data_IF_040867898663
#
_entry.id   IF_040867898663
#
_cell.length_a   1.000
_cell.length_b   1.000
_cell.length_c   1.000
_cell.angle_alpha   90.00
_cell.angle_beta   90.00
_cell.angle_gamma   90.00
#
_symmetry.space_group_name_H-M   'P 1'
#
loop_
_entity.id
_entity.type
_entity.pdbx_description
1 polymer ?
#
# COMPACT_ATOMS: atom_id res chain seq x y z
N UNK A 1 -17.52 3.20 2.01
CA UNK A 1 -15.97 2.96 2.95
C UNK A 1 -15.58 2.60 1.63
N UNK A 2 -13.85 3.23 0.97
CA UNK A 2 -13.39 2.90 0.02
C UNK A 2 -12.26 2.43 0.86
N UNK A 3 -11.36 1.46 -0.06
CA UNK A 3 -9.91 0.49 0.39
C UNK A 3 -9.11 0.72 -1.06
N UNK A 4 -8.65 1.85 -1.12
CA UNK A 4 -7.72 1.62 -2.35
C UNK A 4 -6.76 1.37 -2.28
N UNK A 5 -5.95 1.07 -3.69
CA UNK A 5 -4.45 0.63 -3.38
C UNK A 5 -3.49 1.74 -4.02
N UNK A 6 -2.64 2.32 -3.29
CA UNK A 6 -1.41 2.84 -3.85
C UNK A 6 0.22 2.15 -3.93
N UNK A 7 0.71 1.16 -5.32
CA UNK A 7 1.66 1.11 -5.40
C UNK A 7 3.09 1.34 -5.43
N UNK A 8 2.63 2.24 -6.48
CA UNK A 8 3.90 3.08 -7.20
C UNK A 8 3.82 4.70 -7.22
N UNK A 9 5.01 5.34 -6.73
CA UNK A 9 5.25 6.64 -7.15
C UNK A 9 5.38 7.16 -8.76
N UNK A 10 6.78 6.45 -8.77
CA UNK A 10 7.54 6.93 -10.12
C UNK A 10 7.02 5.94 -10.99
N UNK A 11 6.88 6.53 -12.13
CA UNK A 11 6.51 6.28 -13.57
C UNK A 11 7.22 4.71 -14.13
N UNK A 12 8.49 5.27 -13.75
CA UNK A 12 9.37 3.94 -13.82
C UNK A 12 8.88 2.42 -13.73
N UNK A 13 8.58 2.35 -12.11
CA UNK A 13 8.07 1.22 -11.81
C UNK A 13 6.74 0.27 -12.11
N UNK A 14 5.78 1.61 -12.44
CA UNK A 14 4.55 1.18 -12.46
C UNK A 14 4.54 0.36 -13.84
N UNK A 15 5.35 1.41 -14.85
CA UNK A 15 5.80 0.62 -16.19
C UNK A 15 6.53 -0.46 -16.08
N UNK A 16 7.33 -0.68 -15.58
CA UNK A 16 8.57 -1.97 -15.56
C UNK A 16 7.50 -3.25 -15.08
N UNK A 17 6.86 -3.09 -13.63
CA UNK A 17 6.85 -4.04 -13.43
C UNK A 17 4.76 -4.22 -13.51
N UNK A 18 4.04 -3.35 -13.98
CA UNK A 18 2.60 -3.33 -14.26
C UNK A 18 2.58 -2.70 -15.36
N UNK A 19 3.13 -2.46 -16.19
CA UNK A 19 2.80 -2.17 -17.93
C UNK A 19 1.96 -0.91 -17.50
N UNK A 20 1.81 -0.25 -16.55
CA UNK A 20 0.74 0.53 -16.60
C UNK A 20 1.60 2.10 -16.26
N UNK A 21 1.52 3.05 -17.35
CA UNK A 21 2.42 4.32 -17.99
C UNK A 21 1.52 5.37 -16.65
N UNK A 22 1.67 6.40 -16.10
CA UNK A 22 1.28 7.56 -15.67
C UNK A 22 0.84 6.94 -14.02
N UNK A 23 0.33 5.96 -13.78
CA UNK A 23 0.04 5.27 -12.82
C UNK A 23 -0.12 5.52 -11.35
N UNK A 24 0.96 6.84 -10.92
CA UNK A 24 0.79 7.45 -9.84
C UNK A 24 -0.80 8.85 -9.92
N UNK A 25 -0.66 9.55 -11.00
CA UNK A 25 -1.41 10.41 -11.36
C UNK A 25 -2.78 10.05 -11.67
N UNK A 26 -3.36 9.07 -12.19
CA UNK A 26 -4.26 8.37 -12.73
C UNK A 26 -4.72 8.15 -10.62
N UNK A 27 -4.01 7.23 -9.96
CA UNK A 27 -3.92 6.27 -8.67
C UNK A 27 -4.53 7.87 -7.70
N UNK A 28 -3.82 8.72 -7.86
CA UNK A 28 -3.77 9.64 -6.69
C UNK A 28 -4.99 10.48 -6.85
N UNK A 29 -5.72 10.50 -8.48
CA UNK A 29 -6.96 11.39 -8.37
C UNK A 29 -7.77 10.39 -8.16
N UNK A 30 -8.01 9.69 -8.26
CA UNK A 30 -9.13 8.84 -8.40
C UNK A 30 -9.16 8.50 -6.77
N UNK A 31 -8.33 8.43 -5.83
CA UNK A 31 -7.94 8.70 -4.36
C UNK A 31 -8.48 9.86 -3.92
N UNK A 32 -8.08 10.89 -4.81
CA UNK A 32 -8.87 12.39 -3.90
C UNK A 32 -10.36 12.06 -4.12
N UNK A 33 -11.23 11.74 -5.85
CA UNK A 33 -12.63 11.51 -5.80
C UNK A 33 -13.00 10.74 -4.58
N UNK A 34 -12.65 9.50 -4.15
CA UNK A 34 -13.34 8.64 -3.35
C UNK A 34 -13.21 9.32 -1.96
N UNK A 35 -12.12 10.09 -1.26
CA UNK A 35 -12.08 10.85 -0.75
C UNK A 35 -13.08 11.85 -0.33
N UNK A 36 -13.67 12.81 -1.45
CA UNK A 36 -14.28 13.56 -1.91
C UNK A 36 -15.55 13.33 -1.65
N UNK A 37 -16.14 11.76 -1.90
CA UNK A 37 -17.11 11.31 -1.70
C UNK A 37 -17.66 10.61 -0.47
N UNK A 38 -16.63 10.17 0.72
CA UNK A 38 -16.97 10.00 1.51
C UNK A 38 -16.06 10.61 3.05
N UNK A 39 -15.31 11.47 2.58
CA UNK A 39 -14.47 12.31 3.51
C UNK A 39 -14.00 12.08 4.28
N UNK A 40 -13.91 12.75 5.76
CA UNK A 40 -13.00 12.35 6.80
C UNK A 40 -13.04 10.51 7.39
N UNK A 41 -12.58 9.89 8.23
CA UNK A 41 -12.77 8.18 9.08
C UNK A 41 -13.94 8.88 9.66
N UNK A 42 -14.91 8.11 9.99
CA UNK A 42 -15.65 8.06 10.87
C UNK A 42 -15.95 6.84 11.67
N UNK A 43 -15.75 6.16 12.84
CA UNK A 43 -15.85 5.29 13.92
C UNK A 43 -16.95 5.52 14.24
N UNK A 44 -17.71 4.09 14.72
CA UNK A 44 -19.03 3.74 14.72
C UNK A 44 -18.54 3.89 16.82
N UNK A 45 -19.72 3.01 17.66
CA UNK A 45 -19.49 2.89 19.05
C UNK A 45 -18.33 2.06 19.44
N UNK A 46 -18.10 1.18 18.47
CA UNK A 46 -17.35 -0.47 18.48
C UNK A 46 -15.91 0.10 17.98
N UNK A 47 -15.56 1.14 17.49
CA UNK A 47 -14.49 1.53 17.19
C UNK A 47 -14.19 1.16 15.36
N UNK A 48 -14.87 0.59 14.96
CA UNK A 48 -15.15 0.36 13.45
C UNK A 48 -15.39 1.25 12.72
N UNK A 49 -14.66 1.17 11.69
CA UNK A 49 -14.40 2.57 10.13
C UNK A 49 -16.11 2.56 9.95
N UNK A 50 -17.00 3.14 9.75
CA UNK A 50 -18.02 3.45 9.17
C UNK A 50 -18.22 3.93 7.88
N UNK A 51 -17.68 5.25 8.01
CA UNK A 51 -17.15 5.39 6.43
C UNK A 51 -15.81 6.42 6.35
N UNK A 52 -15.13 6.75 5.29
CA UNK A 52 -13.75 6.91 5.16
C UNK A 52 -12.66 6.22 4.16
N UNK A 53 -11.44 6.99 4.08
CA UNK A 53 -10.28 6.25 3.04
C UNK A 53 -9.36 5.51 3.60
N UNK A 54 -9.24 4.00 3.12
CA UNK A 54 -8.30 3.44 4.01
C UNK A 54 -6.89 3.09 2.62
N UNK A 55 -6.21 4.12 2.04
CA UNK A 55 -5.05 3.69 1.54
C UNK A 55 -4.05 2.55 1.93
N UNK A 56 -4.26 1.31 0.96
CA UNK A 56 -3.31 -0.13 0.99
C UNK A 56 -2.14 0.39 0.38
N UNK A 57 -0.50 0.08 0.94
CA UNK A 57 0.56 0.41 0.11
C UNK A 57 1.31 -0.87 0.62
N UNK A 58 1.67 -1.22 -0.65
CA UNK A 58 2.21 -3.09 -0.56
C UNK A 58 3.89 -2.39 -0.74
N UNK A 59 3.91 -2.68 -0.15
CA UNK A 59 5.91 -2.36 -0.20
C UNK A 59 6.71 -3.51 -0.89
N UNK A 60 7.58 -2.67 -2.05
CA UNK A 60 8.33 -3.90 -2.91
C UNK A 60 9.13 -3.72 -2.80
N UNK A 61 9.84 -4.77 -2.37
CA UNK A 61 11.57 -5.21 -2.30
C UNK A 61 12.70 -3.85 -3.49
N UNK A 62 13.98 -3.32 -2.51
CA UNK A 62 14.33 -2.24 -3.23
C UNK A 62 12.99 -0.95 -3.48
N UNK A 63 12.23 -0.65 -3.13
CA UNK A 63 11.43 0.65 -3.68
C UNK A 63 11.25 1.49 -2.62
N UNK A 64 12.36 1.33 -1.54
CA UNK A 64 11.83 1.93 -0.30
C UNK A 64 11.60 3.72 -0.39
N UNK A 65 12.72 4.46 -1.16
CA UNK A 65 12.22 5.49 -1.42
C UNK A 65 11.00 5.94 -2.37
N UNK A 66 10.42 4.86 -3.24
CA UNK A 66 9.28 4.96 -3.78
C UNK A 66 8.18 5.08 -3.09
N UNK A 67 8.22 4.00 -1.91
CA UNK A 67 7.15 3.93 -0.84
C UNK A 67 6.91 5.40 -0.26
N UNK A 68 7.96 5.76 0.27
CA UNK A 68 8.19 7.19 1.45
C UNK A 68 8.17 8.12 0.61
N UNK A 69 7.73 8.32 -0.69
CA UNK A 69 7.19 9.54 -1.14
C UNK A 69 5.76 9.47 -1.73
N UNK A 70 4.97 8.02 -1.89
CA UNK A 70 3.78 7.74 -1.63
C UNK A 70 3.35 8.51 -0.12
N UNK A 71 3.72 7.97 1.11
CA UNK A 71 3.59 8.38 2.41
C UNK A 71 3.62 9.84 2.32
N UNK A 72 4.62 10.53 1.87
CA UNK A 72 4.75 11.65 1.74
C UNK A 72 3.40 12.56 0.95
N UNK A 73 3.57 12.05 -0.36
CA UNK A 73 1.86 12.53 -0.33
C UNK A 73 0.85 12.24 -0.05
N UNK A 74 0.39 11.08 0.40
CA UNK A 74 -0.82 11.01 1.40
C UNK A 74 -0.91 11.77 2.54
N UNK A 75 0.08 11.70 3.45
CA UNK A 75 0.36 12.84 4.26
C UNK A 75 0.19 14.40 4.32
N UNK A 76 1.01 14.88 3.15
CA UNK A 76 0.44 15.97 2.79
C UNK A 76 -0.79 16.26 2.00
N UNK A 77 -1.73 15.23 1.48
CA UNK A 77 -2.83 15.80 0.56
C UNK A 77 -4.06 15.94 1.25
N UNK A 78 -3.62 14.65 2.81
CA UNK A 78 -4.84 14.11 3.83
C UNK A 78 -5.30 14.73 4.87
N UNK A 79 -3.46 14.67 5.40
CA UNK A 79 -3.15 14.58 6.73
C UNK A 79 -4.00 13.30 7.45
N UNK A 80 -3.96 13.48 8.79
CA UNK A 80 -4.72 12.40 9.49
C UNK A 80 -6.41 12.11 9.38
N UNK A 81 -6.48 12.50 7.75
CA UNK A 81 -8.18 12.30 7.55
C UNK A 81 -8.31 11.02 6.97
N UNK A 82 -7.49 10.01 7.01
CA UNK A 82 -7.52 9.18 6.20
C UNK A 82 -6.76 7.97 6.78
N UNK A 83 -6.62 6.64 7.43
CA UNK A 83 -5.84 5.87 7.63
C UNK A 83 -5.18 4.54 6.58
N UNK A 84 -3.68 4.28 6.82
CA UNK A 84 -2.70 3.85 6.16
C UNK A 84 -2.50 2.51 6.42
N UNK A 85 -2.80 1.98 5.30
CA UNK A 85 -2.61 0.32 5.42
C UNK A 85 -1.31 -0.19 5.20
N UNK A 86 -0.31 -0.33 5.85
CA UNK A 86 1.19 -1.06 5.64
C UNK A 86 1.09 -2.11 5.22
N UNK A 87 1.50 -2.66 4.17
CA UNK A 87 1.46 -4.48 3.91
C UNK A 87 3.08 -4.38 3.71
N UNK A 88 3.25 -5.96 4.16
CA UNK A 88 5.02 -6.49 3.85
C UNK A 88 4.66 -7.73 2.88
N UNK A 89 3.49 -8.23 2.89
CA UNK A 89 3.18 -9.59 2.58
C UNK A 89 3.48 -9.88 1.34
N UNK A 90 4.76 -9.07 0.72
CA UNK A 90 5.57 -9.39 -0.72
C UNK A 90 5.71 -10.67 -1.18
N UNK A 91 4.89 -11.53 -1.53
CA UNK A 91 5.42 -13.09 -2.63
C UNK A 91 5.82 -12.74 -3.45
N UNK A 92 6.95 -12.99 -4.68
CA UNK A 92 7.22 -13.01 -6.12
C UNK A 92 6.30 -14.14 -6.75
N UNK A 93 5.39 -13.83 -7.14
CA UNK A 93 4.61 -14.27 -7.95
C UNK A 93 4.62 -14.38 -9.84
N UNK A 94 4.58 -15.14 -10.33
CA UNK A 94 3.72 -15.36 -12.04
C UNK A 94 5.21 -14.41 -12.47
N UNK A 95 5.00 -13.39 -13.17
CA UNK A 95 6.09 -12.67 -14.03
C UNK A 95 7.06 -11.99 -12.79
N UNK A 96 7.11 -11.95 -11.93
CA UNK A 96 7.91 -11.46 -10.68
C UNK A 96 9.54 -12.08 -11.12
N UNK A 97 9.12 -13.53 -11.46
CA UNK A 97 10.83 -14.19 -11.82
C UNK A 97 11.52 -12.88 -12.91
N UNK A 98 11.14 -12.60 -13.98
CA UNK A 98 11.77 -11.77 -14.63
C UNK A 98 12.44 -10.77 -14.31
N UNK A 99 12.41 -10.19 -13.23
CA UNK A 99 12.68 -8.79 -12.36
C UNK A 99 13.53 -9.61 -11.09
N UNK A 100 14.51 -9.62 -11.34
CA UNK A 100 15.56 -10.18 -10.00
C UNK A 100 15.69 -9.36 -8.72
N UNK A 101 15.42 -8.01 -8.69
CA UNK A 101 15.56 -6.77 -7.97
C UNK A 101 14.14 -7.04 -7.25
N UNK A 102 12.91 -7.72 -7.66
CA UNK A 102 11.69 -8.11 -6.87
C UNK A 102 11.52 -9.39 -7.09
N UNK A 103 12.42 -10.51 -6.99
CA UNK A 103 11.98 -11.89 -7.53
C UNK A 103 12.69 -12.28 -6.10
N UNK A 104 11.79 -11.80 -4.68
CA UNK A 104 12.41 -11.93 -3.18
C UNK A 104 11.70 -11.72 -2.53
N UNK A 105 11.80 -11.74 -1.37
CA UNK A 105 11.24 -11.32 0.26
C UNK A 105 11.15 -10.09 0.23
N UNK A 106 10.25 -9.46 0.93
CA UNK A 106 11.07 -7.56 1.47
C UNK A 106 11.78 -8.06 2.61
N UNK A 107 12.83 -6.84 2.67
CA UNK A 107 13.18 -6.95 4.00
C UNK A 107 12.67 -6.48 4.67
N UNK A 108 12.77 -6.85 5.73
CA UNK A 108 12.21 -6.70 7.23
C UNK A 108 12.80 -5.38 7.76
N UNK A 109 14.02 -5.11 7.77
CA UNK A 109 15.13 -3.58 8.17
C UNK A 109 14.34 -2.54 6.85
N UNK A 110 14.13 -2.93 5.87
CA UNK A 110 13.55 -1.72 5.03
C UNK A 110 11.96 -1.22 5.28
N UNK A 111 11.37 -2.29 5.80
CA UNK A 111 10.00 -2.38 6.15
C UNK A 111 9.65 -1.75 7.40
N UNK A 112 11.05 -1.72 8.78
CA UNK A 112 10.77 -1.23 9.73
C UNK A 112 11.26 0.60 9.76
N UNK A 113 12.23 1.00 8.57
CA UNK A 113 12.57 2.32 8.33
C UNK A 113 11.86 2.71 7.56
N UNK A 114 10.36 2.00 7.06
CA UNK A 114 9.43 2.59 6.76
C UNK A 114 8.45 3.34 7.94
N UNK A 115 8.08 2.05 8.64
CA UNK A 115 7.27 2.50 9.77
C UNK A 115 7.82 3.87 9.99
N UNK A 116 9.46 3.87 10.65
CA UNK A 116 9.94 4.66 11.64
C UNK A 116 9.61 5.92 10.88
N UNK A 117 9.93 6.00 9.36
CA UNK A 117 9.34 7.45 8.47
C UNK A 117 8.23 7.68 8.96
N UNK A 118 7.34 6.53 8.96
CA UNK A 118 5.39 7.17 9.28
C UNK A 118 5.46 8.22 10.53
N UNK A 119 6.77 7.18 11.50
CA UNK A 119 6.15 7.91 12.87
C UNK A 119 7.21 9.02 13.33
N UNK A 120 8.32 9.19 12.30
CA UNK A 120 9.33 10.41 11.92
C UNK A 120 7.71 11.70 11.46
N UNK A 121 7.17 11.73 10.52
CA UNK A 121 6.52 12.48 9.56
C UNK A 121 5.09 12.74 10.69
N UNK A 122 4.93 11.84 11.93
CA UNK A 122 3.81 12.24 13.19
C UNK A 122 2.49 11.77 12.14
N UNK A 123 2.55 10.15 11.78
CA UNK A 123 1.42 9.49 10.93
C UNK A 123 0.43 9.25 12.25
N UNK A 124 -0.25 9.55 12.23
CA UNK A 124 -1.22 8.53 13.74
C UNK A 124 -2.09 7.09 13.46
N UNK A 125 -2.83 7.52 11.78
CA UNK A 125 -3.56 6.63 11.38
C UNK A 125 -2.96 5.83 10.67
N UNK A 126 -2.39 4.84 11.16
CA UNK A 126 -2.04 3.52 10.48
C UNK A 126 -1.93 2.36 10.99
N UNK A 127 -2.50 1.09 10.20
CA UNK A 127 -2.51 -0.14 10.18
C UNK A 127 -1.16 -1.08 9.71
N UNK A 128 -0.18 -0.87 10.39
CA UNK A 128 0.78 -2.13 10.76
C UNK A 128 0.76 -3.37 10.63
N UNK A 129 1.39 -4.21 9.87
CA UNK A 129 1.41 -5.94 9.67
C UNK A 129 2.49 -6.48 10.22
N UNK A 130 2.23 -7.01 11.28
CA UNK A 130 3.61 -7.53 11.27
C UNK A 130 4.39 -8.88 10.94
N UNK A 131 4.86 -9.07 11.24
CA UNK A 131 5.96 -9.93 10.34
C UNK A 131 5.29 -11.59 10.16
N UNK A 132 5.49 -12.60 9.26
CA UNK A 132 5.60 -13.32 8.77
C UNK A 132 3.92 -14.33 8.52
N UNK A 133 3.39 -12.91 7.82
CA UNK A 133 2.14 -12.84 6.81
C UNK A 133 2.71 -13.43 5.87
N UNK A 134 3.98 -13.03 4.78
CA UNK A 134 4.37 -13.92 3.46
C UNK A 134 4.27 -15.37 3.40
N UNK A 135 3.48 -16.00 4.02
CA UNK A 135 3.68 -17.48 4.50
C UNK A 135 3.07 -17.85 2.92
N UNK A 136 3.50 -19.22 2.59
CA UNK A 136 2.43 -19.42 1.70
C UNK A 136 1.83 -20.18 1.78
N UNK A 137 1.24 -20.48 3.52
CA UNK A 137 -0.38 -20.28 3.82
C UNK A 137 -1.16 -19.14 3.45
N UNK A 138 -1.07 -18.44 3.00
CA UNK A 138 -2.30 -17.14 2.72
C UNK A 138 -1.98 -16.96 1.01
N UNK A 139 -1.40 -17.92 0.54
CA UNK A 139 -1.51 -18.08 -0.85
C UNK A 139 -2.67 -19.05 -1.40
N UNK A 140 -4.39 -18.14 -1.65
CA UNK A 140 -4.99 -19.13 -2.29
C UNK A 140 -4.86 -20.05 -3.48
N UNK A 141 -5.15 -21.20 -3.59
CA UNK A 141 -5.28 -22.36 -4.56
C UNK A 141 -5.39 -21.58 -5.65
N UNK A 142 -5.00 -21.01 -6.93
CA UNK A 142 -5.28 -20.63 -7.72
C UNK A 142 -5.86 -22.00 -9.02
N UNK A 143 -6.38 -22.77 -8.62
CA UNK A 143 -6.42 -24.18 -9.00
C UNK A 143 -8.23 -23.91 -10.25
N UNK A 144 -8.55 -22.77 -9.85
CA UNK A 144 -9.79 -22.63 -10.60
C UNK A 144 -11.21 -23.63 -9.63
N UNK A 145 -10.80 -24.86 -9.12
CA UNK A 145 -11.63 -25.23 -8.70
C UNK A 145 -12.31 -24.23 -7.10
N UNK A 146 -13.71 -23.99 -7.64
CA UNK A 146 -14.57 -22.96 -6.90
C UNK A 146 -14.90 -21.85 -7.48
N UNK A 147 -14.98 -21.58 -8.79
CA UNK A 147 -15.87 -20.96 -9.45
C UNK A 147 -17.31 -21.41 -9.56
#
# INVERSE_FOLDING_TARGET
>A
MYLPDIKYFNNKYSKKYSNAENYFAHASNAVKEMFSQVGKIELNKEGLIEKGVIIRHLMLPGLLFDSKKIIDYIYSTFGDSIYLSLMNQYVPMYNACKFPEINKPLNSKHYDSMIDYCLSLGIKNAFIQEEGTASKSFIPDFDLNGV
#
